data_IF_153270136591
#
_entry.id   IF_153270136591
#
_cell.length_a   1.000
_cell.length_b   1.000
_cell.length_c   1.000
_cell.angle_alpha   90.00
_cell.angle_beta   90.00
_cell.angle_gamma   90.00
#
_symmetry.space_group_name_H-M   'P 1'
#
loop_
_entity.id
_entity.type
_entity.pdbx_description
1 polymer ?
#
# COMPACT_ATOMS: atom_id res chain seq x y z
N UNK A 1 1.76 18.51 10.35
CA UNK A 1 2.79 18.18 9.18
C UNK A 1 2.79 16.78 9.41
N UNK A 2 4.05 17.37 10.94
CA UNK A 2 4.48 15.80 11.25
C UNK A 2 3.55 14.44 10.93
N UNK A 3 2.33 14.35 11.52
CA UNK A 3 1.49 13.31 11.48
C UNK A 3 0.92 12.59 10.21
N UNK A 4 0.67 13.49 9.01
CA UNK A 4 1.19 13.30 7.42
C UNK A 4 2.60 12.19 6.83
N UNK A 5 3.47 12.86 7.66
CA UNK A 5 4.50 12.01 7.11
C UNK A 5 5.09 10.58 8.42
N UNK A 6 4.62 10.91 9.28
CA UNK A 6 4.52 9.75 10.35
C UNK A 6 3.30 8.55 9.66
N UNK A 7 1.93 9.08 9.46
CA UNK A 7 1.22 7.53 8.69
C UNK A 7 1.84 7.27 7.22
N UNK A 8 2.39 8.23 6.49
CA UNK A 8 3.50 7.37 5.64
C UNK A 8 4.91 6.38 6.15
N UNK A 9 5.10 7.04 6.81
CA UNK A 9 6.78 6.50 7.23
C UNK A 9 5.94 5.18 7.57
N UNK A 10 5.17 5.13 8.70
CA UNK A 10 5.35 3.73 9.94
C UNK A 10 4.33 2.98 8.44
N UNK A 11 3.23 3.64 7.56
CA UNK A 11 2.42 2.65 6.40
C UNK A 11 3.49 1.94 5.72
N UNK A 12 4.74 2.55 4.93
CA UNK A 12 5.28 2.01 4.55
C UNK A 12 6.37 1.06 4.89
N UNK A 13 6.53 1.31 5.95
CA UNK A 13 7.55 0.20 6.99
C UNK A 13 6.86 -0.78 7.19
N UNK A 14 5.22 -0.81 7.63
CA UNK A 14 4.06 -1.82 7.08
C UNK A 14 4.32 -3.01 6.15
N UNK A 15 4.13 -1.95 5.33
CA UNK A 15 4.26 -2.96 4.10
C UNK A 15 5.38 -3.54 3.51
N UNK A 16 6.82 -2.81 3.76
CA UNK A 16 8.06 -3.37 3.60
C UNK A 16 7.77 -5.16 4.55
N UNK A 17 7.18 -4.60 5.93
CA UNK A 17 7.38 -6.11 6.35
C UNK A 17 5.93 -6.74 5.98
N UNK A 18 5.28 -6.63 6.21
CA UNK A 18 3.54 -7.14 5.09
C UNK A 18 4.10 -7.99 4.24
N UNK A 19 5.14 -7.46 3.24
CA UNK A 19 5.43 -8.00 2.14
C UNK A 19 6.58 -9.32 2.00
N UNK A 20 6.74 -9.57 3.41
CA UNK A 20 8.00 -10.66 3.80
C UNK A 20 7.17 -11.88 4.68
N UNK A 21 6.25 -11.76 4.69
CA UNK A 21 5.27 -12.47 5.09
C UNK A 21 4.18 -13.43 4.66
N UNK A 22 4.10 -14.43 5.03
CA UNK A 22 3.21 -15.48 3.77
C UNK A 22 1.46 -14.11 3.72
N UNK A 23 0.99 -14.58 2.22
CA UNK A 23 0.47 -13.71 2.23
C UNK A 23 -1.16 -14.36 1.85
N UNK A 24 -0.97 -15.72 1.58
CA UNK A 24 -2.13 -16.73 0.71
C UNK A 24 -1.63 -18.45 1.66
N UNK A 25 -2.49 -19.21 2.00
CA UNK A 25 -2.00 -20.52 2.51
C UNK A 25 -2.63 -21.28 1.02
N UNK A 26 -1.87 -21.27 0.06
CA UNK A 26 -1.57 -22.15 -0.76
C UNK A 26 -2.67 -23.60 -0.79
N UNK A 27 -1.52 -24.83 0.23
CA UNK A 27 -2.15 -25.83 0.11
C UNK A 27 -4.00 -25.87 0.88
N UNK A 28 -4.36 -24.73 1.07
CA UNK A 28 -5.88 -24.82 1.85
C UNK A 28 -6.70 -23.93 0.67
N UNK A 29 -6.36 -23.28 0.11
CA UNK A 29 -6.57 -22.79 -1.08
C UNK A 29 -6.93 -23.84 -2.61
N UNK A 30 -6.45 -24.85 -2.74
CA UNK A 30 -6.34 -25.57 -3.50
C UNK A 30 -6.90 -27.00 -2.87
N UNK A 31 -6.61 -27.22 -1.80
CA UNK A 31 -6.82 -28.44 -0.99
C UNK A 31 -5.52 -29.55 -1.48
N UNK A 32 -4.51 -29.12 -1.90
CA UNK A 32 -3.46 -30.35 -2.56
C UNK A 32 -2.19 -30.07 -1.11
N UNK A 33 -2.36 -31.50 -1.03
CA UNK A 33 -1.03 -32.49 -0.55
C UNK A 33 0.21 -32.97 -1.27
N UNK A 34 1.57 -32.75 -0.58
CA UNK A 34 2.27 -32.93 -1.34
C UNK A 34 2.95 -32.20 -2.52
N UNK A 35 4.02 -32.51 -3.08
CA UNK A 35 4.73 -32.03 -4.55
C UNK A 35 4.45 -31.04 -5.28
N UNK A 36 2.91 -31.01 -5.76
CA UNK A 36 2.35 -30.83 -6.65
C UNK A 36 1.69 -29.10 -6.29
N UNK A 37 2.54 -29.01 -4.48
CA UNK A 37 2.37 -27.47 -4.21
C UNK A 37 3.02 -26.06 -4.62
N UNK A 38 4.04 -26.72 -5.45
CA UNK A 38 5.59 -25.93 -5.28
C UNK A 38 4.96 -24.85 -7.33
N UNK A 39 4.50 -25.78 -7.62
CA UNK A 39 4.01 -25.29 -8.81
C UNK A 39 2.48 -24.47 -9.47
N UNK A 40 2.10 -23.69 -8.15
CA UNK A 40 1.29 -22.87 -8.26
C UNK A 40 1.28 -21.77 -8.39
N UNK A 41 1.56 -20.78 -8.90
CA UNK A 41 1.13 -19.76 -8.99
C UNK A 41 -0.23 -18.85 -8.74
N UNK A 42 0.18 -18.10 -7.36
CA UNK A 42 -1.37 -17.62 -6.52
C UNK A 42 -1.28 -16.64 -6.24
N UNK A 43 -1.88 -15.90 -7.22
CA UNK A 43 -2.73 -14.53 -7.66
C UNK A 43 -1.36 -13.37 -8.18
N UNK A 44 -2.13 -12.36 -8.72
CA UNK A 44 -1.20 -11.39 -9.38
C UNK A 44 0.02 -10.60 -8.49
N UNK A 45 0.16 -10.77 -6.81
CA UNK A 45 1.40 -10.44 -6.37
C UNK A 45 1.56 -11.72 -5.36
N UNK A 46 2.08 -12.67 -5.90
CA UNK A 46 2.24 -14.27 -5.23
C UNK A 46 3.36 -14.24 -3.76
N UNK A 47 4.18 -13.12 -3.78
CA UNK A 47 4.93 -12.98 -2.48
C UNK A 47 5.19 -11.61 -1.96
N UNK A 48 4.30 -10.79 -2.08
CA UNK A 48 4.18 -8.97 -2.04
C UNK A 48 5.04 -8.25 -2.49
N UNK A 49 5.97 -8.84 -3.47
CA UNK A 49 7.68 -7.96 -3.78
C UNK A 49 7.14 -7.07 -4.61
N UNK A 50 5.74 -6.23 -4.95
CA UNK A 50 5.96 -5.19 -5.72
C UNK A 50 5.02 -4.25 -4.46
N UNK A 51 4.15 -4.80 -3.79
CA UNK A 51 3.80 -4.39 -2.72
C UNK A 51 5.34 -3.38 -1.21
N UNK A 52 5.98 -4.65 -1.32
CA UNK A 52 7.26 -4.35 -0.59
C UNK A 52 8.05 -3.24 -1.38
N UNK A 53 8.21 -3.33 -2.50
CA UNK A 53 9.05 -2.30 -3.33
C UNK A 53 8.36 -0.80 -2.91
N UNK A 54 6.97 -0.69 -3.32
CA UNK A 54 6.39 0.48 -3.27
C UNK A 54 6.17 0.86 -1.77
N UNK A 55 5.91 0.29 -0.57
CA UNK A 55 6.51 0.20 0.46
C UNK A 55 7.89 0.89 1.07
N UNK A 56 8.71 0.52 0.22
CA UNK A 56 10.25 1.14 0.25
C UNK A 56 10.28 2.40 -0.44
N UNK A 57 9.78 2.64 -1.81
CA UNK A 57 9.90 4.16 -2.37
C UNK A 57 8.79 4.73 -1.18
N UNK A 58 8.03 4.57 -0.91
CA UNK A 58 7.00 5.52 0.27
C UNK A 58 7.67 5.70 1.42
N UNK A 59 8.36 4.67 1.94
CA UNK A 59 9.19 5.13 3.52
C UNK A 59 10.74 5.89 3.21
N UNK A 60 11.27 5.17 2.08
CA UNK A 60 12.22 6.64 1.46
C UNK A 60 12.08 7.96 1.49
N UNK A 61 10.85 7.40 0.32
CA UNK A 61 10.90 9.46 -0.38
C UNK A 61 10.08 10.27 1.06
N UNK A 62 9.67 9.52 1.95
CA UNK A 62 8.97 9.87 3.01
C UNK A 62 10.05 10.77 4.22
N UNK A 63 11.42 9.78 4.23
CA UNK A 63 12.58 9.94 4.62
C UNK A 63 13.07 10.86 4.05
N UNK A 64 13.34 11.27 2.87
CA UNK A 64 14.06 12.37 2.20
C UNK A 64 13.04 13.53 2.23
N UNK A 65 12.13 13.29 3.00
CA UNK A 65 11.13 14.67 2.58
C UNK A 65 11.20 15.42 4.25
N UNK A 66 12.26 16.77 2.83
CA UNK A 66 12.26 17.95 3.58
C UNK A 66 12.07 19.08 3.35
N UNK A 67 11.75 20.33 3.56
CA UNK A 67 11.70 21.17 2.93
C UNK A 67 10.64 22.19 1.77
N UNK A 68 11.30 22.49 0.57
CA UNK A 68 10.44 22.80 -0.49
C UNK A 68 10.06 21.76 -1.42
N UNK A 69 10.38 20.43 -1.16
CA UNK A 69 10.00 19.37 -2.04
C UNK A 69 8.67 18.87 -1.93
N UNK A 70 7.74 19.57 -0.78
CA UNK A 70 6.53 19.51 -0.64
C UNK A 70 5.37 19.23 -1.15
N UNK A 71 5.44 19.40 -2.38
CA UNK A 71 4.29 19.93 -3.31
C UNK A 71 4.71 18.47 -4.65
N UNK A 72 5.90 18.25 -4.63
CA UNK A 72 6.05 17.22 -6.00
C UNK A 72 5.70 15.97 -5.32
N UNK A 73 6.39 15.85 -4.49
CA UNK A 73 6.72 14.05 -3.67
C UNK A 73 5.17 13.61 -3.14
N UNK A 74 3.91 14.60 -3.20
CA UNK A 74 2.76 14.60 -2.79
C UNK A 74 1.81 13.48 -3.26
N UNK A 75 2.11 13.99 -4.68
CA UNK A 75 0.89 13.20 -6.24
C UNK A 75 1.83 11.96 -6.47
N UNK A 76 2.56 11.95 -6.55
CA UNK A 76 3.38 10.19 -6.92
C UNK A 76 3.28 9.22 -5.63
N UNK A 77 3.67 10.16 -4.37
CA UNK A 77 3.23 9.16 -3.38
C UNK A 77 2.03 8.65 -2.99
N UNK A 78 0.52 9.67 -3.50
CA UNK A 78 -0.82 9.45 -3.32
C UNK A 78 -1.02 8.20 -4.71
N UNK A 79 -0.34 8.69 -5.37
CA UNK A 79 -0.58 7.13 -6.88
C UNK A 79 -0.14 5.99 -6.23
N UNK A 80 0.98 5.86 -5.72
CA UNK A 80 1.58 4.84 -5.26
C UNK A 80 1.12 4.04 -4.06
N UNK A 81 0.52 4.85 -3.18
CA UNK A 81 -0.09 4.50 -2.04
C UNK A 81 -1.84 3.86 -2.28
N UNK A 82 -2.46 4.39 -3.68
CA UNK A 82 -3.75 3.96 -4.24
C UNK A 82 -3.58 2.68 -5.01
N UNK A 83 -1.74 2.29 -5.64
CA UNK A 83 -1.81 1.17 -6.47
C UNK A 83 -1.64 0.22 -5.34
N UNK A 84 -0.68 0.30 -4.30
CA UNK A 84 -0.78 -0.67 -3.36
C UNK A 84 -2.09 -0.70 -2.60
N UNK A 85 -2.46 -0.44 -2.45
CA UNK A 85 -4.22 -0.55 -1.77
C UNK A 85 -5.21 -1.38 -2.59
N UNK A 86 -4.96 -0.84 -4.11
CA UNK A 86 -5.57 -2.22 -5.16
C UNK A 86 -4.94 -3.32 -5.37
N UNK A 87 -3.40 -3.38 -5.58
CA UNK A 87 -3.01 -4.67 -5.19
C UNK A 87 -3.44 -5.52 -4.08
N UNK A 88 -3.80 -4.96 -2.77
CA UNK A 88 -3.70 -5.98 -1.50
C UNK A 88 -5.62 -5.76 -1.99
N UNK A 89 -6.46 -5.20 -2.04
CA UNK A 89 -7.63 -5.70 -2.77
C UNK A 89 -7.59 -6.49 -3.65
N UNK A 90 -7.22 -6.12 -4.72
CA UNK A 90 -7.56 -7.08 -5.84
C UNK A 90 -6.94 -8.54 -4.88
N UNK A 91 -5.99 -9.06 -4.69
CA UNK A 91 -5.56 -10.31 -4.06
C UNK A 91 -6.59 -11.00 -2.89
N UNK A 92 -7.22 -9.92 -2.27
CA UNK A 92 -8.55 -10.39 -1.23
C UNK A 92 -9.76 -10.44 -2.00
N UNK A 93 -10.00 -10.35 -3.53
CA UNK A 93 -11.19 -10.28 -4.43
C UNK A 93 -10.79 -11.65 -5.14
N UNK A 94 -9.40 -12.00 -5.18
CA UNK A 94 -9.62 -13.38 -6.15
C UNK A 94 -9.22 -14.29 -5.06
N UNK A 95 -8.97 -14.41 -4.08
CA UNK A 95 -9.50 -15.43 -3.04
C UNK A 95 -10.89 -15.53 -2.62
N UNK A 96 -11.48 -14.82 -2.62
CA UNK A 96 -12.69 -14.60 -2.79
C UNK A 96 -13.51 -15.22 -3.88
N UNK A 97 -13.50 -14.95 -4.78
CA UNK A 97 -13.20 -15.49 -6.51
C UNK A 97 -12.82 -17.23 -6.07
N UNK A 98 -12.20 -17.57 -5.49
CA UNK A 98 -11.30 -18.92 -5.73
C UNK A 98 -12.41 -19.91 -4.79
N UNK A 99 -12.78 -19.23 -3.82
CA UNK A 99 -14.30 -19.47 -3.06
C UNK A 99 -13.48 -21.17 -2.46
N UNK A 100 -12.40 -21.31 -1.65
CA UNK A 100 -11.61 -21.84 -0.93
C UNK A 100 -12.49 -23.00 0.18
N UNK A 101 -12.31 -24.37 -0.45
CA UNK A 101 -13.53 -24.85 0.38
C UNK A 101 -12.99 -24.76 1.94
N UNK A 102 -11.93 -24.53 2.28
CA UNK A 102 -11.73 -24.39 3.98
C UNK A 102 -12.09 -22.97 4.48
N UNK A 103 -12.43 -21.87 3.61
CA UNK A 103 -13.32 -20.61 3.76
C UNK A 103 -12.18 -20.13 3.20
N UNK A 104 -12.37 -18.34 3.40
CA UNK A 104 -11.40 -17.53 2.74
C UNK A 104 -10.74 -16.89 4.06
N UNK A 105 -11.10 -16.85 5.45
CA UNK A 105 -10.30 -16.59 6.38
C UNK A 105 -9.46 -18.28 6.80
N UNK A 106 -9.22 -19.22 6.31
CA UNK A 106 -8.23 -20.28 6.55
C UNK A 106 -7.48 -20.03 5.19
N UNK A 107 -7.68 -19.50 4.14
CA UNK A 107 -7.01 -19.17 3.24
C UNK A 107 -5.94 -18.17 3.18
N UNK A 108 -6.50 -16.94 4.09
CA UNK A 108 -5.50 -15.49 3.90
C UNK A 108 -4.75 -15.85 5.25
N UNK A 109 -3.49 -15.65 5.07
CA UNK A 109 -2.63 -15.48 5.52
C UNK A 109 -2.15 -13.86 6.32
N UNK A 110 -1.39 -13.63 7.52
CA UNK A 110 -1.00 -12.22 8.17
C UNK A 110 -0.54 -11.69 6.96
N UNK A 111 0.48 -11.41 5.88
CA UNK A 111 0.72 -10.62 5.31
C UNK A 111 -0.25 -10.12 4.67
N UNK A 112 -1.05 -10.53 4.16
CA UNK A 112 -2.09 -9.85 3.36
C UNK A 112 -2.95 -8.73 4.54
N UNK A 113 -3.13 -8.79 5.81
CA UNK A 113 -3.91 -8.09 6.86
C UNK A 113 -2.96 -7.08 6.82
N UNK A 114 -1.72 -7.83 7.39
CA UNK A 114 -0.42 -6.29 7.46
C UNK A 114 -0.26 -5.19 6.77
N UNK A 115 -0.64 -5.95 5.19
CA UNK A 115 -0.30 -5.32 4.21
C UNK A 115 -1.28 -4.39 3.32
N UNK A 116 -2.52 -4.59 3.95
CA UNK A 116 -3.93 -3.67 4.10
C UNK A 116 -3.71 -2.84 4.75
N UNK A 117 -3.17 -2.75 6.17
CA UNK A 117 -3.23 -1.38 7.36
C UNK A 117 -2.13 -1.09 6.99
N UNK A 118 -0.92 -1.00 6.20
CA UNK A 118 -0.22 -0.45 6.15
C UNK A 118 -0.38 0.38 4.43
N UNK A 119 -1.28 -0.38 3.47
CA UNK A 119 -1.40 0.92 2.64
C UNK A 119 -2.25 1.77 2.55
N UNK A 120 -4.04 1.30 3.54
CA UNK A 120 -4.67 2.87 4.07
C UNK A 120 -4.11 3.56 4.79
N UNK A 121 -2.68 3.02 5.92
CA UNK A 121 -2.12 4.05 6.87
C UNK A 121 -1.42 5.08 5.54
N UNK A 122 -0.72 4.26 4.76
CA UNK A 122 0.14 5.16 3.47
C UNK A 122 -1.00 6.21 2.74
N UNK A 123 -2.04 5.62 2.47
CA UNK A 123 -3.56 6.27 1.45
C UNK A 123 -3.72 7.53 2.35
N UNK A 124 -4.04 7.37 3.55
CA UNK A 124 -4.31 8.52 4.72
C UNK A 124 -3.58 9.43 4.76
N UNK A 125 -2.17 9.09 4.88
CA UNK A 125 -0.76 10.08 4.99
C UNK A 125 -0.79 10.92 3.57
N UNK A 126 -1.13 10.16 2.19
CA UNK A 126 -0.84 10.73 1.07
C UNK A 126 -2.40 11.64 0.93
N UNK A 127 -3.19 11.26 0.85
CA UNK A 127 -4.29 11.97 0.84
C UNK A 127 -4.23 13.21 1.52
N UNK A 128 -3.96 13.02 2.85
CA UNK A 128 -3.57 14.35 3.77
C UNK A 128 -2.63 15.23 3.17
N UNK A 129 -1.72 14.99 2.57
CA UNK A 129 -0.39 15.84 1.97
C UNK A 129 -0.67 16.67 0.72
N UNK A 130 -1.52 15.70 -0.41
CA UNK A 130 -2.44 16.40 -1.57
C UNK A 130 -3.16 17.41 -1.52
N UNK A 131 -4.15 17.17 -0.50
CA UNK A 131 -4.78 18.29 -0.32
C UNK A 131 -4.39 19.42 0.34
N UNK A 132 -3.11 19.47 1.04
CA UNK A 132 -2.67 20.24 1.57
C UNK A 132 -1.57 21.24 0.72
N UNK A 133 -1.01 20.49 0.04
CA UNK A 133 -0.22 20.88 -1.55
C UNK A 133 -1.39 22.09 -2.33
N UNK A 134 -2.34 21.36 -2.59
CA UNK A 134 -3.89 22.33 -3.26
C UNK A 134 -4.10 23.31 -2.44
N UNK A 135 -4.33 23.32 -1.10
CA UNK A 135 -4.52 24.62 -0.36
C UNK A 135 -3.58 25.59 -0.23
N UNK A 136 -2.54 25.02 -0.31
CA UNK A 136 -1.46 26.26 -0.27
C UNK A 136 -0.98 26.57 -1.57
N UNK A 137 -1.06 25.79 -2.87
CA UNK A 137 -0.87 26.11 -4.12
C UNK A 137 -2.02 27.38 -4.49
N UNK A 138 -3.41 27.12 -4.17
CA UNK A 138 -4.33 28.26 -4.35
C UNK A 138 -4.15 29.30 -3.54
N UNK A 139 -4.03 29.48 -2.04
CA UNK A 139 -3.06 30.69 -1.77
C UNK A 139 -2.30 31.40 -1.92
N UNK A 140 -1.21 30.74 -3.03
CA UNK A 140 -0.19 31.35 -3.61
C UNK A 140 -0.42 31.91 -4.94
N UNK A 141 -1.49 31.22 -5.39
CA UNK A 141 -2.04 32.24 -6.75
C UNK A 141 -2.99 33.40 -6.26
N UNK A 142 -3.55 33.06 -5.16
CA UNK A 142 -4.22 34.24 -4.60
C UNK A 142 -3.65 35.52 -4.53
N UNK A 143 -2.08 35.12 -3.51
CA UNK A 143 -1.81 36.49 -3.17
C UNK A 143 -0.65 36.88 -4.45
N UNK A 144 -0.60 36.10 -5.48
CA UNK A 144 -0.16 36.54 -6.23
C UNK A 144 -0.65 37.11 -7.32
N UNK A 145 -1.51 37.29 -7.40
CA UNK A 145 -3.12 37.93 -8.18
C UNK A 145 -3.58 38.89 -7.68
N UNK A 146 -2.86 39.15 -6.16
CA UNK A 146 -3.45 40.28 -5.49
C UNK A 146 -5.32 40.40 -4.99
N UNK A 147 -5.53 39.21 -5.30
CA UNK A 147 -7.44 39.09 -4.70
C UNK A 147 -7.44 38.39 -3.13
N UNK A 148 -6.32 38.76 -2.30
CA UNK A 148 -6.23 38.12 -1.22
C UNK A 148 -6.76 38.99 0.17
#
# INVERSE_FOLDING_TARGET
MQTKKLLILTGGLILILGSRLPWMSVPVLYGLQGPAYESIEIGWEDNGLVTGGIGLILFLGAVLWRGRAKAGFSIPAAILAVYAALIVIGCFLSILEMDPPAGFFAATDIGIYVSLIGSFLTLVGTAGAVIMSFRNNRRRTLEATGVA
#
